data_IF_635119761808
#
_entry.id   IF_635119761808
#
_cell.length_a   1.000
_cell.length_b   1.000
_cell.length_c   1.000
_cell.angle_alpha   90.00
_cell.angle_beta   90.00
_cell.angle_gamma   90.00
#
_symmetry.space_group_name_H-M   'P 1'
#
loop_
_entity.id
_entity.type
_entity.pdbx_description
1 polymer ?
#
# COMPACT_ATOMS: atom_id res chain seq x y z
N UNK A 1 -59.60 -47.32 -37.41
CA UNK A 1 -58.49 -46.93 -36.61
C UNK A 1 -58.31 -46.09 -34.98
N UNK A 2 -58.14 -46.91 -34.12
CA UNK A 2 -58.37 -46.95 -32.47
C UNK A 2 -57.97 -45.19 -32.00
N UNK A 3 -58.58 -44.80 -31.46
CA UNK A 3 -58.05 -43.45 -30.68
C UNK A 3 -57.28 -43.17 -29.88
N UNK A 4 -56.68 -44.20 -29.36
CA UNK A 4 -55.87 -44.54 -28.15
C UNK A 4 -54.21 -44.86 -29.27
N UNK A 5 -54.29 -45.71 -30.59
CA UNK A 5 -52.92 -44.84 -31.34
C UNK A 5 -52.75 -43.95 -31.95
N UNK A 6 -53.89 -42.76 -31.94
CA UNK A 6 -53.98 -41.33 -32.03
C UNK A 6 -52.77 -40.24 -31.53
N UNK A 7 -53.92 -40.96 -29.85
CA UNK A 7 -52.87 -40.28 -28.95
C UNK A 7 -51.44 -40.25 -28.56
N UNK A 8 -51.13 -41.71 -28.42
CA UNK A 8 -49.85 -42.32 -28.45
C UNK A 8 -49.01 -41.26 -29.26
N UNK A 9 -49.40 -41.61 -30.56
CA UNK A 9 -48.56 -41.12 -31.76
C UNK A 9 -48.54 -39.41 -31.49
N UNK A 10 -49.43 -38.66 -30.98
CA UNK A 10 -49.13 -37.37 -30.89
C UNK A 10 -48.78 -36.92 -29.80
N UNK A 11 -48.23 -37.67 -28.24
CA UNK A 11 -47.29 -37.58 -27.39
C UNK A 11 -45.93 -38.00 -27.64
N UNK A 12 -45.84 -39.02 -28.21
CA UNK A 12 -44.45 -39.02 -28.51
C UNK A 12 -44.01 -37.96 -29.58
N UNK A 13 -44.89 -37.76 -30.85
CA UNK A 13 -44.26 -36.30 -31.34
C UNK A 13 -44.38 -35.36 -30.79
N UNK A 14 -44.40 -34.71 -29.63
CA UNK A 14 -44.94 -33.11 -28.70
C UNK A 14 -43.82 -33.85 -27.79
N UNK A 15 -43.14 -34.66 -27.52
CA UNK A 15 -42.12 -35.15 -26.46
C UNK A 15 -41.11 -35.07 -27.55
N UNK A 16 -40.88 -35.59 -29.16
CA UNK A 16 -39.49 -35.09 -29.71
C UNK A 16 -39.78 -33.81 -30.60
N UNK A 17 -40.57 -32.79 -30.63
CA UNK A 17 -40.64 -31.39 -30.98
C UNK A 17 -39.77 -30.83 -29.72
N UNK A 18 -40.41 -31.06 -28.34
CA UNK A 18 -39.64 -30.99 -27.27
C UNK A 18 -38.27 -30.78 -27.27
N UNK A 19 -37.56 -31.96 -27.17
CA UNK A 19 -36.42 -32.33 -27.03
C UNK A 19 -35.80 -31.70 -27.83
N UNK A 20 -35.99 -31.55 -29.36
CA UNK A 20 -35.58 -31.10 -30.83
C UNK A 20 -35.18 -29.20 -30.09
N UNK A 21 -36.32 -28.67 -29.49
CA UNK A 21 -36.62 -27.26 -29.36
C UNK A 21 -35.12 -27.37 -27.80
N UNK A 22 -35.18 -28.06 -27.14
CA UNK A 22 -34.21 -28.01 -26.08
C UNK A 22 -32.88 -28.08 -26.81
N UNK A 23 -32.50 -28.87 -27.27
CA UNK A 23 -31.40 -29.08 -28.07
C UNK A 23 -30.96 -28.07 -28.94
N UNK A 24 -31.57 -27.28 -29.24
CA UNK A 24 -31.34 -25.77 -30.24
C UNK A 24 -31.28 -25.23 -29.70
N UNK A 25 -32.05 -24.92 -28.39
CA UNK A 25 -32.06 -23.91 -27.19
C UNK A 25 -30.39 -24.02 -26.69
N UNK A 26 -30.13 -25.38 -25.95
CA UNK A 26 -28.82 -25.93 -25.51
C UNK A 26 -27.34 -25.41 -26.41
N UNK A 27 -27.79 -25.65 -27.96
CA UNK A 27 -26.72 -25.13 -28.78
C UNK A 27 -26.70 -23.34 -28.84
N UNK A 28 -27.94 -22.97 -29.18
CA UNK A 28 -27.53 -21.14 -29.07
C UNK A 28 -27.07 -20.80 -28.16
N UNK A 29 -27.13 -21.32 -26.52
CA UNK A 29 -26.71 -21.03 -25.25
C UNK A 29 -25.16 -21.15 -25.63
N UNK A 30 -24.77 -22.20 -25.73
CA UNK A 30 -23.10 -22.95 -26.35
C UNK A 30 -22.48 -21.79 -26.61
N UNK A 31 -23.37 -21.60 -28.22
CA UNK A 31 -22.40 -20.73 -29.09
C UNK A 31 -22.71 -19.03 -28.89
N UNK A 32 -23.03 -19.17 -27.56
CA UNK A 32 -23.24 -17.04 -27.14
C UNK A 32 -22.27 -17.23 -26.01
N UNK A 33 -22.21 -18.12 -24.93
CA UNK A 33 -21.26 -18.65 -24.36
C UNK A 33 -19.50 -18.19 -24.93
N UNK A 34 -19.45 -19.36 -25.83
CA UNK A 34 -18.14 -19.81 -26.48
C UNK A 34 -17.54 -18.57 -27.37
N UNK A 35 -18.98 -17.73 -27.87
CA UNK A 35 -18.72 -16.31 -28.47
C UNK A 35 -18.45 -14.93 -27.89
N UNK A 36 -18.81 -15.37 -26.57
CA UNK A 36 -18.84 -13.98 -25.24
C UNK A 36 -16.91 -14.45 -24.86
N UNK A 37 -16.54 -15.93 -24.89
CA UNK A 37 -15.56 -15.89 -24.43
C UNK A 37 -14.34 -15.61 -25.44
N UNK A 38 -14.49 -15.61 -26.76
CA UNK A 38 -14.00 -15.81 -27.64
C UNK A 38 -13.73 -14.28 -28.00
N UNK A 39 -14.61 -13.25 -27.91
CA UNK A 39 -15.29 -12.02 -28.05
C UNK A 39 -14.25 -11.54 -26.84
N UNK A 40 -14.38 -11.77 -25.42
CA UNK A 40 -13.78 -10.85 -24.49
C UNK A 40 -12.40 -11.84 -24.76
N UNK A 41 -11.69 -12.62 -25.00
CA UNK A 41 -10.52 -13.40 -25.50
C UNK A 41 -10.14 -12.01 -26.75
N UNK A 42 -10.50 -11.83 -27.58
CA UNK A 42 -10.38 -10.98 -28.79
C UNK A 42 -10.43 -9.78 -28.52
N UNK A 43 -10.94 -8.97 -27.26
CA UNK A 43 -10.83 -7.45 -26.85
C UNK A 43 -9.88 -8.02 -26.02
N UNK A 44 -9.26 -8.60 -25.55
CA UNK A 44 -8.25 -9.03 -24.28
C UNK A 44 -6.96 -8.36 -25.15
N UNK A 45 -7.24 -9.30 -26.51
CA UNK A 45 -6.15 -9.33 -27.30
C UNK A 45 -5.69 -7.69 -28.25
N UNK A 46 -6.84 -6.76 -28.45
CA UNK A 46 -7.34 -5.84 -29.25
C UNK A 46 -6.87 -4.75 -28.17
N UNK A 47 -7.60 -4.68 -26.65
CA UNK A 47 -6.49 -3.69 -25.51
C UNK A 47 -5.78 -3.93 -24.78
N UNK A 48 -4.82 -5.51 -25.67
CA UNK A 48 -3.80 -5.72 -25.30
C UNK A 48 -2.22 -5.31 -25.78
N UNK A 49 -2.36 -4.00 -26.43
CA UNK A 49 -1.29 -3.60 -26.85
C UNK A 49 -1.45 -2.29 -25.99
N UNK A 50 -0.35 -2.04 -25.53
CA UNK A 50 1.12 -1.73 -25.71
C UNK A 50 2.02 -2.84 -24.80
N UNK A 51 3.00 -3.34 -25.52
CA UNK A 51 4.21 -4.48 -24.77
C UNK A 51 3.85 -5.80 -24.54
N UNK A 52 3.69 -6.66 -25.77
CA UNK A 52 3.81 -8.10 -25.31
C UNK A 52 5.60 -8.64 -25.74
N UNK A 53 6.63 -8.06 -25.18
CA UNK A 53 7.79 -8.05 -25.02
C UNK A 53 7.89 -8.61 -23.44
N UNK A 54 7.75 -8.56 -22.65
CA UNK A 54 8.26 -8.97 -21.49
C UNK A 54 9.49 -7.38 -20.75
N UNK A 55 9.52 -6.68 -22.15
CA UNK A 55 10.48 -5.52 -21.41
C UNK A 55 9.83 -4.35 -20.97
N UNK A 56 10.11 -3.80 -19.99
CA UNK A 56 9.83 -2.34 -18.63
C UNK A 56 8.87 -1.48 -20.06
N UNK A 57 8.01 -1.22 -20.17
CA UNK A 57 7.39 0.20 -21.33
C UNK A 57 8.39 1.11 -20.55
N UNK A 58 8.43 2.46 -22.01
CA UNK A 58 8.72 3.67 -21.53
C UNK A 58 8.31 4.36 -20.79
N UNK A 59 6.89 4.40 -19.66
CA UNK A 59 6.73 4.49 -18.90
C UNK A 59 7.10 4.15 -17.72
N UNK A 60 7.59 2.62 -17.56
CA UNK A 60 8.30 1.71 -16.21
C UNK A 60 9.99 2.07 -16.25
N UNK A 61 10.21 2.70 -17.11
CA UNK A 61 11.83 3.16 -17.42
C UNK A 61 12.11 4.54 -16.66
N UNK A 62 10.75 5.40 -17.24
CA UNK A 62 10.79 6.52 -16.85
C UNK A 62 10.76 6.83 -15.37
N UNK A 63 9.62 5.91 -14.69
CA UNK A 63 9.17 6.10 -13.37
C UNK A 63 10.57 5.54 -12.59
N UNK A 64 11.22 4.54 -12.84
CA UNK A 64 12.60 3.98 -12.62
C UNK A 64 13.54 4.63 -12.39
N UNK A 65 14.00 5.67 -13.43
CA UNK A 65 14.49 6.56 -13.62
C UNK A 65 14.37 7.69 -12.56
N UNK A 66 13.26 8.07 -12.28
CA UNK A 66 13.12 8.85 -11.12
C UNK A 66 12.73 8.52 -10.07
N UNK A 67 12.50 7.51 -9.90
CA UNK A 67 13.06 6.61 -8.31
C UNK A 67 14.04 6.95 -7.93
N UNK A 68 15.51 6.27 -9.55
CA UNK A 68 16.41 6.61 -9.02
C UNK A 68 17.18 7.81 -8.63
N UNK A 69 16.86 8.44 -9.70
CA UNK A 69 17.01 10.19 -9.52
C UNK A 69 16.79 10.28 -7.66
N UNK A 70 15.56 10.28 -7.09
CA UNK A 70 15.06 10.35 -6.31
C UNK A 70 16.07 9.77 -4.91
N UNK A 71 16.35 8.55 -5.26
CA UNK A 71 16.78 7.59 -4.08
C UNK A 71 18.55 8.21 -4.05
N UNK A 72 18.86 8.57 -5.28
CA UNK A 72 20.60 9.62 -5.21
C UNK A 72 20.46 11.29 -4.28
N UNK A 73 19.07 11.47 -4.63
CA UNK A 73 19.10 13.26 -4.16
C UNK A 73 18.80 13.10 -2.57
N UNK A 74 18.53 11.70 -1.95
CA UNK A 74 18.02 11.16 -0.68
C UNK A 74 19.69 10.94 0.14
N UNK A 75 19.72 10.07 -0.48
CA UNK A 75 21.36 9.76 -0.15
C UNK A 75 22.27 10.55 0.06
N UNK A 76 22.29 12.02 -0.61
CA UNK A 76 23.26 13.38 -0.90
C UNK A 76 22.55 14.29 0.28
N UNK A 77 21.34 14.31 0.34
CA UNK A 77 20.85 15.03 1.67
C UNK A 77 21.39 14.15 2.70
N UNK A 78 20.83 13.54 2.71
CA UNK A 78 21.25 12.10 4.24
C UNK A 78 22.73 12.54 4.65
N UNK A 79 23.10 12.05 3.40
CA UNK A 79 25.26 12.31 3.45
C UNK A 79 25.24 14.10 3.74
N UNK A 80 24.71 15.38 3.54
CA UNK A 80 24.99 16.04 4.07
C UNK A 80 24.57 16.57 5.15
N UNK A 81 23.59 16.35 5.94
CA UNK A 81 22.71 16.49 7.30
C UNK A 81 23.88 15.52 8.11
N UNK A 82 24.19 14.50 7.79
CA UNK A 82 25.13 13.56 8.40
C UNK A 82 26.59 14.55 8.80
N UNK A 83 27.36 15.27 7.77
CA UNK A 83 28.21 15.81 7.79
C UNK A 83 28.22 16.85 8.49
N UNK A 84 26.71 17.76 8.97
CA UNK A 84 26.66 18.72 9.53
C UNK A 84 26.48 18.48 11.14
N UNK A 85 25.73 17.19 11.50
CA UNK A 85 26.12 16.61 12.61
C UNK A 85 27.47 16.36 13.01
N UNK A 86 28.35 15.79 12.42
CA UNK A 86 29.24 15.72 12.74
C UNK A 86 30.84 16.46 13.50
N UNK A 87 30.00 17.60 12.70
CA UNK A 87 30.54 19.09 13.01
C UNK A 87 29.94 19.45 14.14
N UNK A 88 29.42 18.75 15.13
CA UNK A 88 28.22 19.17 16.39
C UNK A 88 27.03 20.37 15.74
N UNK A 89 26.63 20.59 14.65
CA UNK A 89 25.58 21.47 14.35
C UNK A 89 24.93 21.05 13.52
N UNK A 90 23.45 20.77 14.67
CA UNK A 90 22.59 20.27 14.37
C UNK A 90 21.43 21.13 13.80
N UNK A 91 21.92 22.44 14.07
CA UNK A 91 20.76 23.22 13.75
C UNK A 91 21.32 23.77 11.83
N UNK A 92 22.76 23.28 11.01
CA UNK A 92 22.49 22.92 9.89
C UNK A 92 21.86 22.00 9.19
N UNK A 93 22.31 20.75 10.47
CA UNK A 93 21.46 19.61 9.63
C UNK A 93 19.81 19.36 9.24
N UNK A 94 19.31 20.83 10.54
CA UNK A 94 17.93 20.81 11.10
C UNK A 94 17.31 22.16 9.12
N UNK A 95 18.16 22.65 8.80
CA UNK A 95 18.16 23.66 7.49
C UNK A 95 17.87 22.68 6.47
N UNK A 96 18.71 21.93 6.38
CA UNK A 96 18.73 20.90 5.22
C UNK A 96 17.50 20.73 5.10
N UNK A 97 17.01 19.77 6.11
CA UNK A 97 15.79 19.25 6.23
C UNK A 97 14.38 19.56 6.35
N UNK A 98 14.28 20.73 6.84
CA UNK A 98 13.28 21.66 6.47
C UNK A 98 13.13 22.32 5.16
N UNK A 99 14.44 22.71 4.25
CA UNK A 99 14.12 23.19 3.01
C UNK A 99 13.36 22.17 2.33
N UNK A 100 14.36 21.01 2.27
CA UNK A 100 13.54 19.63 1.44
C UNK A 100 12.11 19.44 2.03
N UNK A 101 11.49 19.05 3.12
CA UNK A 101 9.95 19.21 3.68
C UNK A 101 9.55 19.92 2.87
N UNK A 102 9.80 21.88 3.08
CA UNK A 102 8.94 22.36 2.55
C UNK A 102 8.86 22.57 0.87
N UNK A 103 9.59 21.66 -0.07
CA UNK A 103 9.87 21.56 -1.29
C UNK A 103 9.13 20.69 -1.54
N UNK A 104 9.10 19.55 -0.89
CA UNK A 104 8.01 18.47 -1.27
C UNK A 104 6.57 18.72 -1.62
N UNK A 105 6.11 17.80 -1.88
CA UNK A 105 4.72 17.79 -2.15
C UNK A 105 4.02 16.81 -1.93
N UNK A 106 4.77 15.55 -1.47
CA UNK A 106 4.09 14.29 -1.29
C UNK A 106 4.04 13.94 0.17
N UNK A 107 2.97 13.95 1.26
CA UNK A 107 3.24 13.77 2.12
C UNK A 107 3.30 12.36 3.04
N UNK A 108 3.41 11.31 2.09
CA UNK A 108 4.47 10.26 2.62
C UNK A 108 5.85 11.30 2.54
N UNK A 109 6.35 11.27 1.46
CA UNK A 109 7.41 11.86 1.32
C UNK A 109 8.25 13.00 2.39
N UNK A 110 6.95 13.90 3.01
CA UNK A 110 7.74 14.68 3.83
C UNK A 110 7.81 13.99 4.89
N UNK A 111 7.09 13.16 5.23
CA UNK A 111 6.73 12.31 6.28
C UNK A 111 8.11 11.31 6.40
N UNK A 112 8.48 10.52 5.47
CA UNK A 112 10.05 10.24 5.38
C UNK A 112 11.02 11.17 5.57
N UNK A 113 11.32 12.55 5.17
CA UNK A 113 11.98 13.69 5.61
C UNK A 113 11.95 13.96 6.93
N UNK A 114 10.87 14.19 7.49
CA UNK A 114 10.30 14.47 8.78
C UNK A 114 11.05 12.92 10.14
N UNK A 115 10.64 12.01 9.22
CA UNK A 115 11.49 10.95 10.64
C UNK A 115 12.82 11.11 9.92
N UNK A 116 13.81 11.44 9.18
CA UNK A 116 15.30 11.47 9.21
C UNK A 116 15.46 12.74 9.85
N UNK A 117 15.04 13.69 9.93
CA UNK A 117 15.09 14.71 10.45
C UNK A 117 15.27 14.26 12.10
N UNK A 118 13.99 13.68 12.58
CA UNK A 118 13.81 13.55 13.79
C UNK A 118 15.12 12.75 14.34
N UNK A 119 15.65 11.94 13.48
CA UNK A 119 16.83 10.95 13.81
C UNK A 119 17.52 11.45 13.89
N UNK A 120 17.72 13.03 13.05
CA UNK A 120 19.04 13.76 13.13
C UNK A 120 18.83 14.43 14.67
N UNK A 121 17.99 14.94 15.50
CA UNK A 121 17.43 15.59 16.44
C UNK A 121 17.94 14.28 18.19
N UNK A 122 17.51 12.93 17.66
CA UNK A 122 17.47 12.29 18.24
C UNK A 122 19.03 12.23 18.58
N UNK A 123 19.56 11.30 17.45
CA UNK A 123 21.61 11.24 17.94
C UNK A 123 21.88 12.46 18.28
N UNK A 124 21.54 13.76 18.00
CA UNK A 124 21.99 14.72 18.99
C UNK A 124 21.64 14.96 20.41
N UNK A 125 20.46 13.81 20.73
CA UNK A 125 20.08 14.00 22.12
C UNK A 125 18.84 15.09 22.41
N UNK A 126 18.47 16.07 21.28
CA UNK A 126 17.69 16.59 20.89
C UNK A 126 16.19 16.40 21.25
N UNK A 127 15.89 15.36 22.23
CA UNK A 127 14.56 14.38 21.82
C UNK A 127 13.31 15.37 22.01
N UNK A 128 13.13 16.65 22.44
CA UNK A 128 12.32 17.65 22.26
C UNK A 128 11.63 17.77 20.98
N UNK A 129 13.17 18.32 20.31
CA UNK A 129 12.84 18.47 18.96
C UNK A 129 12.74 17.35 17.48
N UNK A 130 12.86 16.14 18.13
CA UNK A 130 12.37 14.89 17.54
C UNK A 130 10.88 14.83 17.47
N UNK A 131 10.63 14.74 19.06
CA UNK A 131 9.31 14.91 18.74
C UNK A 131 8.69 15.88 17.93
N UNK A 132 8.71 17.02 18.16
CA UNK A 132 8.12 18.52 17.49
C UNK A 132 8.17 17.93 15.78
N UNK A 133 9.63 17.93 15.38
CA UNK A 133 9.49 17.41 13.80
C UNK A 133 8.33 16.78 13.46
N UNK A 134 8.05 15.44 14.31
CA UNK A 134 6.97 14.21 13.85
C UNK A 134 5.77 14.70 14.41
N UNK A 135 4.99 15.69 15.45
CA UNK A 135 4.50 15.88 15.87
C UNK A 135 3.52 16.87 14.32
N UNK A 136 4.73 17.55 13.68
CA UNK A 136 4.17 18.72 12.63
C UNK A 136 3.64 17.84 11.13
N UNK A 137 4.21 16.71 11.39
CA UNK A 137 3.35 15.68 10.00
C UNK A 137 2.51 14.60 10.62
N UNK A 138 2.38 14.90 11.76
CA UNK A 138 1.38 13.95 12.32
C UNK A 138 0.13 14.87 12.24
N UNK A 139 -0.47 16.36 11.92
CA UNK A 139 -0.93 17.04 12.05
C UNK A 139 -1.90 17.22 10.26
N UNK A 140 -0.84 16.97 9.31
CA UNK A 140 -1.16 17.49 8.00
C UNK A 140 -1.09 16.04 7.40
N UNK A 141 -0.59 14.86 7.90
CA UNK A 141 -0.73 13.86 6.87
C UNK A 141 -1.77 12.93 7.09
N UNK A 142 -2.64 12.49 5.78
CA UNK A 142 -3.74 11.85 6.39
C UNK A 142 -2.99 10.18 6.55
N UNK A 143 -2.14 9.99 6.28
CA UNK A 143 -1.75 8.54 6.70
C UNK A 143 -0.83 8.44 7.82
N UNK A 144 -1.23 8.01 8.85
CA UNK A 144 -0.70 8.29 10.06
C UNK A 144 0.36 6.59 10.70
N UNK A 145 0.51 6.05 9.57
CA UNK A 145 1.44 4.48 10.20
C UNK A 145 2.75 4.99 10.18
N UNK A 146 3.62 5.57 9.50
CA UNK A 146 4.96 5.92 9.55
C UNK A 146 5.09 7.06 10.45
N UNK A 147 3.94 8.03 10.99
CA UNK A 147 4.51 9.00 12.20
C UNK A 147 3.86 8.18 13.72
N UNK A 148 3.20 6.96 13.49
CA UNK A 148 3.04 5.97 14.54
C UNK A 148 4.00 5.12 15.22
N UNK A 149 4.46 4.67 14.36
CA UNK A 149 5.45 3.45 14.05
C UNK A 149 6.79 4.50 14.50
N UNK A 150 7.06 5.17 13.88
CA UNK A 150 8.26 6.35 14.87
C UNK A 150 7.93 6.68 16.00
N UNK A 151 6.85 7.29 16.41
CA UNK A 151 7.14 8.05 17.50
C UNK A 151 7.06 6.52 18.91
N UNK A 152 6.12 5.60 18.23
CA UNK A 152 6.10 4.67 19.38
C UNK A 152 7.70 3.87 19.82
N UNK A 153 8.97 3.97 19.35
CA UNK A 153 10.05 3.73 19.38
C UNK A 153 10.54 5.10 19.82
N UNK A 154 10.38 5.90 19.71
CA UNK A 154 10.89 7.58 20.31
C UNK A 154 10.61 7.62 21.48
N UNK A 155 9.69 7.41 21.99
CA UNK A 155 8.61 7.50 23.33
C UNK A 155 9.67 6.34 24.39
N UNK A 156 9.43 5.00 23.70
CA UNK A 156 10.24 4.02 24.57
C UNK A 156 11.66 4.15 24.88
N UNK A 157 12.41 4.47 23.72
CA UNK A 157 13.43 5.20 23.81
C UNK A 157 13.67 5.79 25.59
N UNK A 158 12.82 7.12 25.36
CA UNK A 158 12.95 8.16 26.32
C UNK A 158 12.05 7.39 27.45
N UNK A 159 11.75 6.04 27.96
CA UNK A 159 11.23 5.48 28.86
C UNK A 159 9.60 5.71 28.96
N UNK A 160 8.88 6.72 28.11
CA UNK A 160 7.79 7.19 28.26
C UNK A 160 7.05 5.94 27.72
N UNK A 161 6.70 4.90 28.66
CA UNK A 161 6.53 3.50 28.18
C UNK A 161 4.51 3.45 27.83
N UNK A 162 4.29 4.91 28.46
CA UNK A 162 2.18 4.81 28.51
C UNK A 162 2.43 5.56 27.06
N UNK A 163 3.15 6.86 26.67
CA UNK A 163 3.20 7.14 25.09
C UNK A 163 3.62 6.02 24.21
N UNK A 164 4.88 5.21 24.72
CA UNK A 164 5.00 4.32 23.47
C UNK A 164 4.06 3.26 23.45
N UNK A 165 3.38 2.40 24.30
CA UNK A 165 2.18 1.68 24.01
C UNK A 165 1.23 2.00 23.57
N UNK A 166 0.92 3.58 23.79
CA UNK A 166 -0.04 4.41 22.72
C UNK A 166 0.16 4.16 21.50
N UNK A 167 1.66 4.31 21.20
CA UNK A 167 2.17 4.57 19.33
C UNK A 167 2.10 3.17 18.86
N UNK A 168 2.51 2.10 19.63
CA UNK A 168 2.44 1.26 18.90
C UNK A 168 1.02 1.00 18.78
N UNK A 169 -0.02 1.04 19.62
CA UNK A 169 -1.23 0.68 18.91
C UNK A 169 -1.77 0.94 18.06
N UNK A 170 -1.40 2.25 17.84
CA UNK A 170 -1.69 3.30 16.79
C UNK A 170 -1.09 2.81 15.34
N UNK A 171 0.25 2.23 15.34
CA UNK A 171 0.90 1.49 14.59
C UNK A 171 0.32 0.63 13.92
N UNK A 172 -0.30 -0.52 14.79
CA UNK A 172 -0.97 -1.72 14.60
C UNK A 172 -2.43 -1.33 13.93
N UNK A 173 -3.22 -0.62 14.62
CA UNK A 173 -4.18 0.15 13.83
C UNK A 173 -4.26 0.37 12.53
N UNK A 174 -3.31 0.68 11.79
CA UNK A 174 -2.13 1.12 10.87
C UNK A 174 -1.88 0.23 9.87
N UNK A 175 -1.66 -0.70 10.72
CA UNK A 175 -0.33 -1.81 9.54
C UNK A 175 -0.54 -2.04 7.97
N UNK A 176 -2.20 -1.72 7.55
CA UNK A 176 -2.64 -1.76 6.37
C UNK A 176 -2.47 -0.61 5.38
N UNK A 177 -1.85 0.33 5.92
CA UNK A 177 -1.22 1.25 4.81
C UNK A 177 -0.51 0.96 4.02
N UNK A 178 -0.72 1.82 3.27
CA UNK A 178 0.60 1.60 2.18
C UNK A 178 1.48 2.16 2.14
N UNK A 179 1.97 2.87 3.22
CA UNK A 179 3.42 3.46 3.78
C UNK A 179 3.83 2.14 4.80
N UNK A 180 3.02 1.16 5.08
CA UNK A 180 3.46 -0.06 6.14
C UNK A 180 4.36 -1.13 4.55
N UNK A 181 5.68 -0.38 4.51
CA UNK A 181 6.59 -1.28 3.42
C UNK A 181 6.99 -2.51 3.84
N UNK A 182 7.50 -2.49 5.61
CA UNK A 182 7.84 -3.41 6.07
C UNK A 182 6.70 -4.46 5.98
N UNK A 183 5.78 -4.63 5.70
CA UNK A 183 4.50 -5.73 6.09
C UNK A 183 4.94 -6.37 7.61
N UNK A 184 5.02 -5.55 8.56
CA UNK A 184 4.79 -5.44 9.61
C UNK A 184 3.28 -5.93 10.24
N UNK A 185 2.69 -6.39 10.48
CA UNK A 185 1.45 -7.01 10.83
C UNK A 185 0.71 -6.31 12.37
N UNK A 186 -0.53 -6.29 12.22
CA UNK A 186 -0.90 -5.54 13.77
C UNK A 186 -0.30 -6.32 15.14
N UNK A 187 -0.60 -7.65 15.27
CA UNK A 187 0.32 -8.56 16.14
C UNK A 187 1.43 -7.95 16.73
N UNK A 188 2.51 -7.76 15.88
CA UNK A 188 3.83 -7.17 16.10
C UNK A 188 3.50 -6.07 16.87
N UNK A 189 3.06 -5.23 16.85
CA UNK A 189 2.94 -3.64 17.36
C UNK A 189 1.85 -3.97 18.55
N UNK A 190 0.79 -4.90 18.59
CA UNK A 190 0.05 -5.69 19.53
C UNK A 190 0.90 -5.81 20.99
N UNK A 191 1.81 -7.11 20.61
CA UNK A 191 3.03 -7.49 21.31
C UNK A 191 4.25 -6.59 22.22
N UNK A 192 4.28 -5.39 21.50
CA UNK A 192 5.24 -4.26 21.91
C UNK A 192 4.68 -3.28 22.65
N UNK A 193 3.22 -3.29 22.39
CA UNK A 193 2.34 -2.52 23.46
C UNK A 193 2.21 -2.87 24.33
N UNK A 194 1.94 -4.37 24.35
CA UNK A 194 2.19 -5.31 26.00
C UNK A 194 3.17 -5.57 26.79
N UNK A 195 4.62 -5.56 25.94
CA UNK A 195 6.17 -5.51 26.60
C UNK A 195 5.69 -3.77 27.10
N UNK A 196 6.11 -2.74 26.63
CA UNK A 196 6.79 -1.85 26.88
C UNK A 196 5.52 -1.42 28.01
N UNK A 197 4.21 -1.59 28.04
CA UNK A 197 3.44 -1.22 29.17
C UNK A 197 3.14 -2.14 30.71
N UNK A 198 4.30 -3.29 30.07
CA UNK A 198 4.99 -3.79 31.50
C UNK A 198 6.47 -3.18 31.78
N UNK A 199 6.92 -3.27 31.30
CA UNK A 199 8.49 -1.92 31.86
C UNK A 199 7.94 -0.63 32.15
N UNK A 200 6.69 -0.26 31.80
CA UNK A 200 6.32 0.76 33.18
C UNK A 200 5.42 0.63 33.95
N UNK A 201 5.61 -0.62 34.19
CA UNK A 201 4.67 -0.99 35.44
C UNK A 201 4.18 -0.34 36.62
N UNK A 202 3.18 0.43 36.62
CA UNK A 202 2.24 0.26 37.65
C UNK A 202 1.39 -1.39 36.91
#
# INVERSE_FOLDING_TARGET
MSKKIKRERRERQTRTKVIITIIAVLLVVGLSIGGFFVWRSYQAAQNGTDDESGAPSDADIARARESFKQSRDDGDLRQKAFEEVGNNDTDAANKVYQQAIAAETSQERKTELAIDLSGVYYAAGQYDKAFAAMKEVEVSNPDKFLVADWLSRLYEDQKDYSNAAKYYRLAGEWAKSPQNKTGIEKSFYDAEADRVSKLGGV
#
